data_IF_078849477811
#
_entry.id   IF_078849477811
#
_cell.length_a   1.000
_cell.length_b   1.000
_cell.length_c   1.000
_cell.angle_alpha   90.00
_cell.angle_beta   90.00
_cell.angle_gamma   90.00
#
_symmetry.space_group_name_H-M   'P 1'
#
loop_
_entity.id
_entity.type
_entity.pdbx_description
1 polymer ?
#
# COMPACT_ATOMS: atom_id res chain seq x y z
N UNK A 1 15.95 -9.36 -0.17
CA UNK A 1 17.06 -8.77 -0.22
C UNK A 1 17.77 -7.90 0.16
N UNK A 2 17.60 -6.72 0.97
CA UNK A 2 17.87 -5.11 1.00
C UNK A 2 19.43 -4.88 1.05
N UNK A 3 20.31 -4.41 0.07
CA UNK A 3 21.84 -4.59 0.18
C UNK A 3 21.67 -3.14 0.52
N UNK A 4 22.99 -3.07 1.84
CA UNK A 4 23.21 -2.00 2.26
C UNK A 4 24.04 -0.64 1.54
N UNK A 5 23.49 0.41 1.41
CA UNK A 5 23.71 1.33 0.69
C UNK A 5 24.60 2.14 1.39
N UNK A 6 25.57 2.60 0.51
CA UNK A 6 26.46 3.84 1.27
C UNK A 6 25.53 4.82 1.86
N UNK A 7 25.32 5.18 2.92
CA UNK A 7 24.96 6.58 3.19
C UNK A 7 25.79 7.42 3.53
N UNK A 8 25.75 8.50 2.45
CA UNK A 8 26.77 9.49 2.97
C UNK A 8 26.62 10.56 3.72
N UNK A 9 27.75 10.86 4.87
CA UNK A 9 27.95 11.92 5.75
C UNK A 9 26.23 12.85 5.91
N UNK A 10 25.13 12.23 5.97
CA UNK A 10 24.69 13.10 6.93
C UNK A 10 23.55 12.67 8.22
N UNK A 11 24.57 11.24 8.58
CA UNK A 11 23.71 10.75 9.76
C UNK A 11 23.57 11.35 10.94
N UNK A 12 24.19 12.74 11.36
CA UNK A 12 23.61 13.40 12.65
C UNK A 12 22.07 13.81 12.47
N UNK A 13 21.60 13.19 11.60
CA UNK A 13 19.95 14.09 11.37
C UNK A 13 19.09 12.80 11.88
N UNK A 14 19.54 11.63 11.77
CA UNK A 14 19.09 10.55 12.22
C UNK A 14 18.36 10.03 13.86
N UNK A 15 18.13 11.01 14.28
CA UNK A 15 17.31 11.06 15.45
C UNK A 15 16.14 11.58 16.13
N UNK A 16 15.71 11.37 14.74
CA UNK A 16 13.36 11.49 14.27
C UNK A 16 13.26 10.89 13.85
N UNK A 17 12.85 9.98 14.03
CA UNK A 17 12.00 8.82 13.34
C UNK A 17 11.88 8.21 12.05
N UNK A 18 12.63 7.07 11.58
CA UNK A 18 12.95 6.58 10.07
C UNK A 18 11.33 6.44 9.71
N UNK A 19 10.48 6.72 9.09
CA UNK A 19 9.35 6.64 8.41
C UNK A 19 9.39 6.14 6.89
N UNK A 20 8.82 4.73 6.79
CA UNK A 20 8.91 4.62 5.22
C UNK A 20 7.85 4.72 4.84
N UNK A 21 7.44 5.24 3.69
CA UNK A 21 6.67 5.30 2.32
C UNK A 21 6.76 4.50 1.68
N UNK A 22 5.94 3.45 1.52
CA UNK A 22 5.86 2.47 0.28
C UNK A 22 4.66 2.42 -0.38
N UNK A 23 5.31 2.81 -1.77
CA UNK A 23 4.92 2.79 -3.22
C UNK A 23 4.79 1.53 -4.14
N UNK A 24 3.87 1.33 -4.05
CA UNK A 24 2.87 0.07 -4.98
C UNK A 24 2.38 0.68 -6.49
N UNK A 25 2.90 0.78 -7.65
CA UNK A 25 2.45 0.85 -8.96
C UNK A 25 2.68 0.27 -9.88
N UNK A 26 1.62 0.14 -11.20
CA UNK A 26 1.46 -0.33 -12.33
C UNK A 26 2.11 0.17 -13.40
N UNK A 27 3.10 -0.22 -13.70
CA UNK A 27 3.82 0.43 -14.89
C UNK A 27 3.64 -0.53 -16.27
N UNK A 28 3.18 -0.09 -17.17
CA UNK A 28 3.36 -1.07 -18.68
C UNK A 28 4.75 -1.01 -18.93
N UNK A 29 5.29 -2.44 -19.48
CA UNK A 29 6.69 -2.57 -20.13
C UNK A 29 6.94 -1.58 -21.27
N UNK A 30 5.96 -2.02 -21.91
CA UNK A 30 5.91 -2.25 -23.79
C UNK A 30 4.38 -1.66 -23.55
N UNK A 31 4.28 -0.63 -25.19
CA UNK A 31 2.86 0.00 -25.60
C UNK A 31 2.28 -0.73 -26.00
N UNK A 32 2.15 -2.68 -26.33
CA UNK A 32 1.52 -3.43 -26.78
C UNK A 32 1.90 -4.85 -26.01
N UNK A 33 2.42 -4.56 -25.13
CA UNK A 33 2.41 -6.08 -24.29
C UNK A 33 1.59 -5.80 -22.98
N UNK A 34 0.83 -6.87 -22.55
CA UNK A 34 0.20 -7.42 -21.41
C UNK A 34 0.82 -7.34 -20.31
N UNK A 35 2.30 -7.56 -20.19
CA UNK A 35 3.33 -7.58 -19.24
C UNK A 35 3.23 -6.21 -18.62
N UNK A 36 2.97 -6.27 -17.15
CA UNK A 36 2.88 -4.86 -16.05
C UNK A 36 4.07 -5.31 -15.35
N UNK A 37 4.80 -4.31 -15.28
CA UNK A 37 5.71 -4.13 -13.94
C UNK A 37 5.35 -3.70 -12.83
N UNK A 38 5.01 -4.45 -11.70
CA UNK A 38 4.71 -3.62 -10.18
C UNK A 38 6.09 -3.77 -9.35
N UNK A 39 6.83 -2.62 -9.24
CA UNK A 39 7.39 -2.44 -8.09
C UNK A 39 7.01 -2.30 -6.84
N UNK A 40 7.82 -2.78 -5.84
CA UNK A 40 7.55 -1.98 -4.54
C UNK A 40 8.64 -1.72 -4.20
N UNK A 41 8.47 0.02 -3.88
CA UNK A 41 9.45 0.43 -3.67
C UNK A 41 9.01 1.58 -2.28
N UNK A 42 10.58 1.49 -1.79
CA UNK A 42 10.56 2.31 -0.04
C UNK A 42 11.49 3.68 -0.77
N UNK A 43 10.53 4.47 0.03
CA UNK A 43 10.94 6.01 0.81
C UNK A 43 11.07 6.68 1.88
N UNK A 44 12.36 6.99 2.72
CA UNK A 44 12.36 7.56 3.81
C UNK A 44 11.79 8.96 3.64
N UNK A 45 10.52 9.00 4.46
CA UNK A 45 9.53 10.90 4.47
C UNK A 45 10.82 11.42 4.98
N UNK A 46 11.38 11.48 5.89
CA UNK A 46 12.48 12.65 6.23
C UNK A 46 13.02 12.83 5.07
N UNK A 47 13.63 12.15 4.17
CA UNK A 47 14.31 12.23 2.73
C UNK A 47 13.41 12.38 1.87
N UNK A 48 12.97 13.20 1.82
CA UNK A 48 11.83 13.31 0.34
C UNK A 48 12.70 13.46 -0.79
N UNK A 49 13.82 13.97 -1.14
CA UNK A 49 14.52 14.78 -1.82
C UNK A 49 15.05 13.11 -2.29
N UNK A 50 15.54 12.11 -1.74
CA UNK A 50 16.17 10.96 -1.84
C UNK A 50 15.33 9.98 -2.94
N UNK A 51 15.49 9.66 -3.96
CA UNK A 51 15.16 8.82 -5.16
C UNK A 51 14.16 7.06 -4.19
N UNK A 52 13.47 7.36 -4.38
CA UNK A 52 12.83 5.72 -3.89
C UNK A 52 13.23 4.70 -4.02
N UNK A 53 13.36 3.35 -3.32
CA UNK A 53 14.40 2.24 -3.99
C UNK A 53 13.64 1.13 -4.10
N UNK A 54 13.80 0.44 -5.55
CA UNK A 54 13.33 -0.90 -5.64
C UNK A 54 13.59 -1.91 -4.27
N UNK A 55 12.56 -2.29 -3.79
CA UNK A 55 13.22 -3.59 -2.56
C UNK A 55 12.07 -5.06 -3.38
N UNK A 56 11.12 -4.66 -3.87
CA UNK A 56 10.47 -5.80 -4.87
C UNK A 56 10.56 -5.54 -6.03
N UNK A 57 10.54 -6.40 -7.07
CA UNK A 57 10.36 -6.51 -8.43
C UNK A 57 9.39 -7.29 -8.85
N UNK A 58 7.61 -7.17 -9.55
CA UNK A 58 6.97 -8.20 -9.73
C UNK A 58 7.14 -8.02 -10.97
N UNK A 59 7.33 -9.19 -12.55
CA UNK A 59 6.89 -9.25 -13.60
C UNK A 59 5.71 -9.96 -13.91
N UNK A 60 4.17 -9.58 -14.47
CA UNK A 60 3.61 -10.66 -14.57
C UNK A 60 2.41 -10.16 -16.12
N UNK A 61 2.65 -11.17 -16.84
CA UNK A 61 1.28 -10.54 -18.34
C UNK A 61 -0.17 -9.93 -17.75
N UNK A 62 -0.46 -10.71 -16.18
CA UNK A 62 -1.65 -10.31 -15.75
C UNK A 62 -1.66 -9.84 -14.52
N UNK A 63 -2.57 -9.45 -13.78
CA UNK A 63 -2.67 -8.45 -12.35
C UNK A 63 -2.36 -10.46 -11.46
N UNK A 64 -1.44 -10.17 -10.46
CA UNK A 64 -0.49 -11.62 -9.98
C UNK A 64 -1.98 -12.30 -9.36
N UNK A 65 -2.24 -13.48 -9.63
CA UNK A 65 -3.33 -13.78 -9.26
C UNK A 65 -3.50 -14.56 -7.70
N UNK A 66 -2.64 -14.12 -7.18
CA UNK A 66 -2.64 -14.43 -5.47
C UNK A 66 -1.83 -13.10 -4.67
N UNK A 67 -2.57 -12.35 -4.20
CA UNK A 67 -2.07 -11.11 -3.00
C UNK A 67 -0.50 -11.90 -2.49
N UNK A 68 -1.13 -13.10 -2.01
CA UNK A 68 0.10 -13.86 -0.89
C UNK A 68 1.33 -13.72 -0.91
N UNK A 69 1.56 -14.77 -3.09
CA UNK A 69 2.59 -14.82 -3.54
C UNK A 69 3.53 -13.11 -3.86
N UNK A 70 2.32 -12.20 -3.82
CA UNK A 70 3.40 -10.51 -4.31
C UNK A 70 3.47 -10.18 -2.85
N UNK A 71 2.82 -10.45 -1.98
CA UNK A 71 3.49 -9.56 -0.65
C UNK A 71 4.42 -10.22 0.05
N UNK A 72 4.49 -11.94 0.83
CA UNK A 72 4.72 -12.67 1.33
C UNK A 72 6.17 -12.07 1.88
N UNK A 73 7.30 -12.22 1.19
CA UNK A 73 8.40 -11.77 1.13
C UNK A 73 8.57 -10.63 1.51
N UNK A 74 7.87 -9.43 0.96
CA UNK A 74 7.62 -8.32 1.10
C UNK A 74 7.73 -8.07 2.97
N UNK A 75 6.47 -8.45 3.27
CA UNK A 75 6.12 -8.49 4.88
C UNK A 75 7.14 -9.46 5.72
N UNK A 76 7.20 -10.41 5.64
CA UNK A 76 8.32 -11.36 6.28
C UNK A 76 9.53 -10.17 6.35
N UNK A 77 10.41 -9.84 5.98
CA UNK A 77 11.27 -8.65 5.94
C UNK A 77 10.70 -7.35 6.69
N UNK A 78 9.76 -7.07 6.68
CA UNK A 78 8.68 -5.99 7.49
C UNK A 78 8.77 -6.13 9.12
N UNK A 79 8.47 -7.87 8.97
CA UNK A 79 8.35 -7.85 10.49
C UNK A 79 9.71 -8.21 11.21
N UNK A 80 10.78 -8.46 10.36
CA UNK A 80 11.97 -8.69 10.77
C UNK A 80 12.44 -7.42 11.39
N UNK A 81 12.30 -6.47 10.14
CA UNK A 81 12.61 -5.06 10.40
C UNK A 81 12.04 -4.67 11.89
N UNK A 82 10.94 -4.95 11.60
CA UNK A 82 9.87 -4.05 13.19
C UNK A 82 10.51 -4.54 14.25
N UNK A 83 10.99 -5.58 14.24
CA UNK A 83 11.39 -6.37 15.79
C UNK A 83 13.27 -5.79 16.16
N UNK A 84 13.93 -6.29 14.83
CA UNK A 84 15.19 -6.23 15.14
C UNK A 84 15.92 -5.33 14.93
N UNK A 85 15.11 -4.18 14.21
CA UNK A 85 15.34 -3.12 13.57
C UNK A 85 16.73 -3.18 12.41
N UNK A 86 17.07 -2.07 12.01
CA UNK A 86 18.33 -2.15 10.70
C UNK A 86 19.63 -1.71 11.73
N UNK A 87 20.87 -2.25 11.14
CA UNK A 87 22.10 -1.20 11.78
C UNK A 87 22.56 -0.62 10.35
N UNK A 88 22.67 0.48 10.71
CA UNK A 88 23.27 1.37 9.60
C UNK A 88 24.85 1.69 10.37
N UNK A 89 25.90 1.76 9.62
CA UNK A 89 27.48 1.92 10.26
C UNK A 89 27.29 1.63 12.01
N UNK A 90 26.60 0.44 12.58
CA UNK A 90 26.73 0.25 13.79
C UNK A 90 25.72 0.69 14.61
N UNK A 91 24.77 1.41 14.31
CA UNK A 91 23.83 2.10 14.86
C UNK A 91 22.65 1.45 14.50
N UNK A 92 21.50 0.97 15.91
CA UNK A 92 20.59 0.40 15.21
C UNK A 92 19.29 1.39 15.33
N UNK A 93 18.69 1.23 13.99
CA UNK A 93 17.81 2.25 13.94
C UNK A 93 16.61 1.50 13.86
N UNK A 94 14.94 1.76 14.56
CA UNK A 94 14.04 1.59 14.28
C UNK A 94 13.43 2.05 12.48
N UNK A 95 12.66 1.21 12.08
CA UNK A 95 12.17 1.74 11.14
C UNK A 95 10.26 1.38 10.37
N UNK A 96 9.65 2.20 10.72
CA UNK A 96 8.07 2.16 10.74
C UNK A 96 7.27 2.12 9.49
N UNK A 97 6.78 1.83 8.79
CA UNK A 97 5.98 1.63 7.96
C UNK A 97 4.63 2.73 8.10
N UNK A 98 4.84 3.86 7.49
CA UNK A 98 3.90 5.69 7.52
C UNK A 98 2.35 4.98 7.22
N UNK A 99 3.00 4.80 5.42
CA UNK A 99 2.17 4.71 4.65
C UNK A 99 2.14 3.14 3.99
N UNK A 100 1.39 2.95 2.73
CA UNK A 100 1.29 2.56 1.08
C UNK A 100 0.41 3.18 0.17
N UNK A 101 1.78 3.96 -0.60
CA UNK A 101 0.73 4.72 -1.36
C UNK A 101 0.61 3.82 -2.71
N UNK A 102 -0.10 4.10 -3.21
CA UNK A 102 -0.49 3.07 -4.59
C UNK A 102 -1.81 3.55 -5.33
N UNK A 103 -2.02 3.17 -6.99
CA UNK A 103 -2.99 3.36 -7.40
C UNK A 103 -4.19 2.72 -7.18
N UNK A 104 -5.50 3.39 -7.86
CA UNK A 104 -6.69 2.37 -7.37
C UNK A 104 -6.63 1.02 -7.94
N UNK A 105 -6.01 0.97 -8.88
CA UNK A 105 -6.10 -0.66 -9.10
C UNK A 105 -5.44 -1.81 -7.87
N UNK A 106 -4.19 -1.24 -7.67
CA UNK A 106 -3.23 -2.00 -7.05
C UNK A 106 -3.43 -1.91 -5.54
N UNK A 107 -4.08 -0.36 -5.27
CA UNK A 107 -5.05 -0.77 -3.91
C UNK A 107 -6.04 -1.41 -3.54
N UNK A 108 -6.93 -1.52 -4.51
CA UNK A 108 -7.86 -2.28 -4.43
C UNK A 108 -7.31 -4.51 -4.10
N UNK A 109 -6.36 -4.41 -4.99
CA UNK A 109 -5.53 -5.79 -4.90
C UNK A 109 -4.99 -6.09 -3.62
N UNK A 110 -3.77 -5.48 -3.49
CA UNK A 110 -3.29 -5.35 -2.28
C UNK A 110 -4.28 -5.70 -1.11
N UNK A 111 -5.18 -4.54 -1.07
CA UNK A 111 -6.38 -5.07 0.26
C UNK A 111 -7.53 -6.30 0.40
N UNK A 112 -7.27 -6.58 -1.40
CA UNK A 112 -8.30 -7.81 -1.24
C UNK A 112 -9.98 -7.51 -1.22
N UNK A 113 -10.21 -6.59 -1.77
CA UNK A 113 -11.37 -5.50 -1.31
C UNK A 113 -12.06 -5.66 -3.08
N UNK A 114 -13.68 -4.97 -2.85
CA UNK A 114 -14.27 -4.22 -3.77
C UNK A 114 -13.66 -3.62 -4.62
N UNK A 115 -13.83 -2.93 -5.95
CA UNK A 115 -13.60 -2.03 -6.71
C UNK A 115 -14.12 -0.82 -6.41
N UNK A 116 -13.57 0.17 -6.83
CA UNK A 116 -14.02 1.45 -6.55
C UNK A 116 -16.01 1.45 -7.47
N UNK A 117 -15.40 0.41 -8.28
CA UNK A 117 -16.83 0.83 -9.37
C UNK A 117 -17.77 -0.25 -9.12
N UNK A 118 -17.86 -0.95 -8.22
CA UNK A 118 -18.60 -1.55 -7.20
C UNK A 118 -19.43 -1.39 -6.17
N UNK A 119 -21.18 -1.63 -6.06
CA UNK A 119 -22.23 -1.19 -5.12
C UNK A 119 -21.32 -0.82 -3.46
N UNK A 120 -20.23 -1.92 -3.56
CA UNK A 120 -19.47 -1.68 -1.80
C UNK A 120 -18.16 -1.51 -1.81
N UNK A 121 -17.87 -0.43 -3.22
CA UNK A 121 -17.20 -0.27 -2.97
C UNK A 121 -15.89 0.60 -2.49
N UNK A 122 -16.90 1.64 -1.55
CA UNK A 122 -15.92 2.47 -0.69
C UNK A 122 -14.87 2.06 0.36
N UNK A 123 -13.64 2.78 0.19
CA UNK A 123 -12.92 2.02 0.95
C UNK A 123 -13.17 2.56 2.42
N UNK A 124 -13.50 3.34 2.66
CA UNK A 124 -13.08 4.34 3.97
C UNK A 124 -14.83 4.27 5.18
N UNK A 125 -15.99 4.29 4.24
CA UNK A 125 -17.03 3.93 4.69
C UNK A 125 -17.99 2.67 4.38
N UNK A 126 -19.20 2.31 4.84
CA UNK A 126 -20.13 1.50 4.34
C UNK A 126 -21.34 1.81 3.38
N UNK A 127 -20.94 3.07 3.13
CA UNK A 127 -21.91 3.30 2.14
C UNK A 127 -22.23 2.68 0.62
N UNK A 128 -23.48 2.07 0.22
CA UNK A 128 -24.03 1.46 -0.49
C UNK A 128 -23.85 2.56 -1.81
N UNK A 129 -23.00 2.34 -2.70
CA UNK A 129 -22.70 2.97 -4.13
C UNK A 129 -23.84 2.77 -5.04
N UNK A 130 -24.19 3.92 -5.66
CA UNK A 130 -25.24 3.81 -6.48
C UNK A 130 -25.14 3.91 -8.03
N UNK A 131 -26.08 3.50 -8.72
CA UNK A 131 -25.51 3.63 -10.38
C UNK A 131 -26.50 4.46 -10.72
N UNK A 132 -25.57 5.20 -11.54
CA UNK A 132 -25.67 6.56 -12.89
C UNK A 132 -26.08 5.48 -13.83
N UNK A 133 -27.28 5.72 -14.73
CA UNK A 133 -27.59 5.27 -15.91
C UNK A 133 -26.77 6.65 -16.96
N UNK A 134 -26.71 7.44 -16.30
CA UNK A 134 -26.06 8.61 -17.28
C UNK A 134 -25.04 8.49 -17.26
N UNK A 135 -24.07 8.23 -16.54
CA UNK A 135 -22.37 8.20 -16.55
C UNK A 135 -22.05 7.16 -16.86
N UNK A 136 -22.87 6.02 -16.47
CA UNK A 136 -23.10 4.42 -16.31
C UNK A 136 -21.49 4.49 -15.08
N UNK A 137 -21.64 4.52 -13.96
CA UNK A 137 -20.84 4.49 -13.28
C UNK A 137 -21.09 4.67 -12.00
N UNK A 138 -20.74 3.80 -10.71
CA UNK A 138 -21.03 3.81 -9.76
C UNK A 138 -20.51 5.24 -8.70
N UNK A 139 -21.54 5.63 -7.80
CA UNK A 139 -21.37 6.67 -7.34
C UNK A 139 -21.45 6.59 -5.36
N UNK A 140 -20.73 7.11 -4.99
CA UNK A 140 -20.75 7.09 -3.51
C UNK A 140 -21.55 8.66 -2.58
N UNK A 141 -22.78 8.86 -2.00
CA UNK A 141 -22.95 9.64 -1.47
C UNK A 141 -23.16 9.40 -0.22
N UNK A 142 -21.69 9.75 0.72
CA UNK A 142 -21.47 9.88 1.97
C UNK A 142 -21.35 11.17 2.39
N UNK A 143 -21.97 10.90 3.76
CA UNK A 143 -22.70 11.56 5.16
C UNK A 143 -21.83 11.41 5.98
N UNK A 144 -21.48 12.48 6.75
CA UNK A 144 -21.13 12.41 8.12
C UNK A 144 -20.90 11.47 9.09
N UNK A 145 -22.89 11.16 9.11
CA UNK A 145 -23.13 10.46 9.70
C UNK A 145 -22.68 8.57 9.64
N UNK A 146 -22.49 8.38 8.11
CA UNK A 146 -22.39 6.96 7.94
C UNK A 146 -21.69 6.01 8.30
N UNK A 147 -21.80 5.09 8.17
CA UNK A 147 -20.56 4.23 9.06
C UNK A 147 -18.86 3.92 8.69
N UNK A 148 -18.68 4.55 9.37
CA UNK A 148 -16.84 4.27 9.05
C UNK A 148 -16.23 3.10 9.07
N UNK A 149 -15.69 2.55 8.05
CA UNK A 149 -14.91 1.33 8.21
C UNK A 149 -13.70 1.67 9.00
N UNK A 150 -13.12 0.86 10.31
CA UNK A 150 -11.99 0.80 11.11
C UNK A 150 -11.06 -0.50 10.90
N UNK A 151 -10.06 -0.11 11.63
CA UNK A 151 -9.03 -1.00 11.48
C UNK A 151 -9.23 -2.42 11.70
N UNK A 152 -9.89 -2.40 12.76
CA UNK A 152 -10.24 -3.23 13.42
C UNK A 152 -11.03 -4.57 12.60
N UNK A 153 -12.44 -4.05 12.74
CA UNK A 153 -13.24 -4.49 11.78
C UNK A 153 -12.66 -4.98 9.94
N UNK A 154 -11.74 -4.28 9.62
CA UNK A 154 -11.39 -4.65 8.79
C UNK A 154 -9.94 -6.12 8.98
N UNK A 155 -9.56 -6.19 9.78
CA UNK A 155 -8.58 -6.95 10.35
C UNK A 155 -9.53 -8.32 10.93
N UNK A 156 -10.54 -8.25 11.46
CA UNK A 156 -11.39 -9.34 11.77
C UNK A 156 -12.18 -9.82 10.41
N UNK A 157 -11.95 -8.99 9.43
CA UNK A 157 -12.92 -9.71 8.13
C UNK A 157 -14.69 -9.46 8.46
N UNK A 158 -14.78 -8.25 8.75
CA UNK A 158 -16.39 -8.18 9.21
C UNK A 158 -16.80 -7.74 8.09
N UNK A 159 -16.62 -6.97 6.72
CA UNK A 159 -16.89 -6.38 5.79
C UNK A 159 -17.36 -7.34 4.80
N UNK A 160 -18.12 -8.38 4.83
CA UNK A 160 -18.50 -9.98 3.74
C UNK A 160 -18.77 -9.26 2.14
N UNK A 161 -19.27 -7.85 2.42
CA UNK A 161 -19.80 -7.39 1.11
C UNK A 161 -18.58 -6.52 0.40
N UNK A 162 -17.84 -6.00 1.64
CA UNK A 162 -16.47 -5.21 0.39
C UNK A 162 -15.25 -6.10 0.32
N UNK A 163 -14.81 -7.14 1.60
CA UNK A 163 -13.38 -7.94 1.36
C UNK A 163 -14.02 -9.18 0.56
N UNK A 164 -12.46 -9.64 -0.26
CA UNK A 164 -13.18 -10.71 -0.69
C UNK A 164 -12.74 -11.72 -0.44
N UNK A 165 -11.53 -11.56 0.63
CA UNK A 165 -10.63 -12.12 1.04
C UNK A 165 -9.68 -11.38 2.41
N UNK A 166 -9.11 -12.05 3.10
CA UNK A 166 -7.99 -11.30 4.29
C UNK A 166 -6.87 -11.05 3.37
N UNK A 167 -6.13 -9.68 3.62
CA UNK A 167 -4.95 -9.45 3.02
C UNK A 167 -4.15 -9.30 4.18
N UNK A 168 -2.59 -9.86 3.20
CA UNK A 168 -1.35 -10.01 3.96
C UNK A 168 -1.22 -9.00 5.35
N UNK A 169 -1.32 -7.73 4.12
CA UNK A 169 -1.29 -6.57 4.87
C UNK A 169 -1.40 -6.57 6.23
N UNK A 170 -2.37 -6.71 7.14
CA UNK A 170 -2.75 -7.13 8.24
C UNK A 170 -1.77 -8.01 8.79
N UNK A 171 -0.80 -8.41 9.04
CA UNK A 171 0.82 -8.37 9.43
C UNK A 171 1.42 -7.77 9.72
N UNK A 172 1.36 -6.92 8.81
CA UNK A 172 2.37 -5.04 9.51
C UNK A 172 1.99 -4.91 10.16
N UNK A 173 3.11 -4.92 11.42
CA UNK A 173 2.86 -3.58 13.05
C UNK A 173 2.71 -1.89 12.46
N UNK A 174 1.91 -1.42 13.15
CA UNK A 174 1.55 -0.41 13.42
C UNK A 174 1.34 0.46 11.87
N UNK A 175 0.36 -0.35 11.28
CA UNK A 175 0.09 0.09 9.78
C UNK A 175 -1.69 -0.09 10.25
N UNK A 176 -2.36 0.93 9.35
CA UNK A 176 -3.53 0.91 9.73
C UNK A 176 -3.95 1.03 8.39
N UNK A 177 -4.84 -0.56 8.00
CA UNK A 177 -5.17 -0.72 7.11
C UNK A 177 -6.51 0.35 6.07
N UNK A 178 -6.98 0.86 6.92
CA UNK A 178 -8.34 2.10 6.13
C UNK A 178 -7.40 3.53 5.72
N UNK A 179 -6.75 4.01 6.99
CA UNK A 179 -6.21 5.33 6.84
C UNK A 179 -5.11 5.57 6.17
N UNK A 180 -4.12 3.78 6.07
CA UNK A 180 -2.73 3.91 5.79
C UNK A 180 -1.91 3.78 3.99
N UNK A 181 -3.30 3.57 3.75
CA UNK A 181 -3.34 3.22 2.59
C UNK A 181 -3.60 4.02 1.30
N UNK A 182 -2.88 4.72 0.93
CA UNK A 182 -3.37 6.20 -0.07
C UNK A 182 -3.27 6.07 -1.09
N UNK A 183 -3.70 6.82 -2.00
CA UNK A 183 -4.13 6.98 -3.47
C UNK A 183 -3.34 7.52 -4.19
N UNK A 184 -2.10 7.29 -4.98
CA UNK A 184 -1.28 7.97 -5.78
C UNK A 184 -2.78 8.73 -6.56
N UNK A 185 -3.05 9.86 -6.50
CA UNK A 185 -4.28 10.80 -7.22
C UNK A 185 -2.73 11.21 -8.17
N UNK A 186 -2.74 10.95 -9.35
CA UNK A 186 -2.78 11.19 -10.83
C UNK A 186 -3.43 12.69 -11.30
N UNK A 187 -3.38 13.54 -10.66
CA UNK A 187 -3.57 14.92 -11.09
C UNK A 187 -2.54 15.77 -11.31
N UNK A 188 -2.05 16.31 -12.20
CA UNK A 188 -1.72 17.31 -12.11
C UNK A 188 -1.91 18.73 -11.21
N UNK A 189 -1.16 19.32 -10.71
CA UNK A 189 -0.99 20.68 -9.88
C UNK A 189 -1.00 21.40 -11.25
#
# INVERSE_FOLDING_TARGET
MIKSFPVSDRLHLIDRGNQANVTIDGIPVWKNSRQQFRPILIGINEFPRFPSIPVAIFVDESKPANVECFLRDFIEELKEISVNGISINGRAMEVKVRCIICDSSARVFIKCVMNHSSKHGCLKCEVVGKYSSRTRTIYFQANNNDALRTDELFRGNAYEMHQKNSTPLAEIPDLNLIQDILVAETGCT
#
